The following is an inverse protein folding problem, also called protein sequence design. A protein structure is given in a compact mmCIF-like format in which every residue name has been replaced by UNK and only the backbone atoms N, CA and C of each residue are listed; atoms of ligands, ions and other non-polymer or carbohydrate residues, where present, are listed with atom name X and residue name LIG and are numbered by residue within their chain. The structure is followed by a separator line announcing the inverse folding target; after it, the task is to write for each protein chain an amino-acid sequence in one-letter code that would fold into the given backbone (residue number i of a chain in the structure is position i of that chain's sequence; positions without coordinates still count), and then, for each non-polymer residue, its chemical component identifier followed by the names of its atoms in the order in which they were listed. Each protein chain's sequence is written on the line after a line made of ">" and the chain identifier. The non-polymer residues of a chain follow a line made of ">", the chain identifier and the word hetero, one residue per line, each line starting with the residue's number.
data_IF_658890931707
#
_entry.id   IF_658890931707
#
_cell.length_a   1.000
_cell.length_b   1.000
_cell.length_c   1.000
_cell.angle_alpha   90.00
_cell.angle_beta   90.00
_cell.angle_gamma   90.00
#
_symmetry.space_group_name_H-M   'P 1'
#
loop_
_entity.id
_entity.type
_entity.pdbx_description
1 polymer ?
#
# COMPACT_ATOMS: atom_id res chain seq x y z
N UNK A 1 -16.04 23.28 -43.43
CA UNK A 1 -15.79 23.43 -41.81
C UNK A 1 -15.43 22.00 -41.21
N UNK A 2 -15.69 20.81 -42.03
CA UNK A 2 -15.58 19.61 -41.81
C UNK A 2 -13.48 18.97 -41.77
N UNK A 3 -13.07 19.60 -41.90
CA UNK A 3 -11.58 19.42 -42.06
C UNK A 3 -10.57 19.71 -40.99
N UNK A 4 -11.31 20.89 -40.34
CA UNK A 4 -10.86 21.63 -38.74
C UNK A 4 -10.91 20.46 -37.66
N UNK A 5 -12.31 19.87 -37.50
CA UNK A 5 -12.44 18.54 -36.70
C UNK A 5 -12.07 17.49 -36.22
N UNK A 6 -11.65 17.07 -37.43
CA UNK A 6 -10.74 15.85 -37.54
C UNK A 6 -9.18 15.86 -37.29
N UNK A 7 -8.44 17.00 -37.82
CA UNK A 7 -7.31 17.35 -37.11
C UNK A 7 -7.49 17.83 -35.75
N UNK A 8 -8.59 18.30 -35.16
CA UNK A 8 -8.59 18.63 -33.56
C UNK A 8 -8.29 17.21 -32.91
N UNK A 9 -9.63 16.50 -33.53
CA UNK A 9 -9.81 15.44 -33.30
C UNK A 9 -8.53 13.99 -33.04
N UNK A 10 -7.97 14.11 -33.77
CA UNK A 10 -6.55 13.64 -34.11
C UNK A 10 -5.32 14.14 -33.01
N UNK A 11 -5.77 15.47 -32.58
CA UNK A 11 -4.34 16.10 -31.85
C UNK A 11 -4.78 15.87 -30.39
N UNK A 12 -6.06 15.73 -29.57
CA UNK A 12 -6.50 15.44 -28.54
C UNK A 12 -5.90 13.94 -28.66
N UNK A 13 -6.31 13.12 -29.15
CA UNK A 13 -6.26 11.48 -29.93
C UNK A 13 -4.53 11.26 -29.33
N UNK A 14 -3.79 12.20 -29.81
CA UNK A 14 -2.44 11.90 -30.06
C UNK A 14 -1.59 12.98 -28.62
N UNK A 15 -2.20 13.51 -27.57
CA UNK A 15 -2.37 13.96 -26.33
C UNK A 15 -2.48 12.76 -25.21
N UNK A 16 -3.69 12.48 -25.49
CA UNK A 16 -3.86 11.07 -24.58
C UNK A 16 -2.76 9.95 -24.56
N UNK A 17 -2.59 9.74 -25.83
CA UNK A 17 -1.92 8.69 -26.18
C UNK A 17 0.03 8.83 -25.52
N UNK A 18 0.23 10.11 -25.66
CA UNK A 18 1.50 9.88 -24.63
C UNK A 18 1.94 10.00 -23.02
N UNK A 19 0.60 10.18 -22.62
CA UNK A 19 0.20 10.13 -21.17
C UNK A 19 0.00 8.91 -20.39
N UNK A 20 -0.26 7.65 -21.85
CA UNK A 20 -0.41 6.38 -21.65
C UNK A 20 0.51 5.22 -21.30
N UNK A 21 2.26 5.86 -22.01
CA UNK A 21 3.93 5.37 -21.29
C UNK A 21 4.53 5.53 -20.00
N UNK A 22 3.44 6.16 -19.65
CA UNK A 22 4.52 6.56 -18.15
C UNK A 22 4.39 5.43 -16.82
N UNK A 23 5.75 4.96 -16.98
CA UNK A 23 5.77 4.35 -16.08
C UNK A 23 6.99 4.91 -14.99
N UNK A 24 6.54 4.56 -13.50
CA UNK A 24 7.39 4.92 -12.26
C UNK A 24 8.02 4.26 -11.48
N UNK A 25 8.88 4.72 -10.65
CA UNK A 25 9.09 3.87 -8.76
C UNK A 25 8.56 5.05 -7.96
N UNK A 26 7.75 4.80 -7.34
CA UNK A 26 7.83 5.75 -5.89
C UNK A 26 8.22 4.83 -5.09
N UNK A 27 8.77 5.40 -3.88
CA UNK A 27 9.25 5.35 -2.75
C UNK A 27 8.62 5.87 -1.89
N UNK A 28 8.32 5.00 -0.88
CA UNK A 28 7.22 5.25 0.23
C UNK A 28 7.92 5.01 1.47
N UNK A 29 7.71 5.61 2.74
CA UNK A 29 8.10 5.64 4.04
C UNK A 29 6.98 5.45 4.63
N UNK A 30 7.23 4.52 6.44
CA UNK A 30 6.10 4.28 6.76
C UNK A 30 6.86 4.45 8.15
N UNK A 31 5.32 5.05 9.16
CA UNK A 31 5.64 5.68 10.60
C UNK A 31 3.93 5.20 11.21
N UNK A 32 3.91 4.09 12.52
CA UNK A 32 3.16 3.82 13.83
C UNK A 32 2.35 5.10 13.39
N UNK A 33 0.99 5.55 13.13
CA UNK A 33 0.19 6.50 13.58
C UNK A 33 0.12 6.86 15.12
N UNK A 34 0.85 7.93 15.86
CA UNK A 34 1.17 8.35 17.28
C UNK A 34 -0.04 9.23 17.40
N UNK A 35 -1.27 9.18 17.15
CA UNK A 35 -2.41 10.22 17.15
C UNK A 35 -2.47 9.94 18.69
N UNK A 36 -2.81 11.63 19.35
CA UNK A 36 -3.70 11.07 20.49
C UNK A 36 -4.41 10.51 21.01
N UNK A 37 -5.40 10.51 19.91
CA UNK A 37 -7.10 10.36 19.65
C UNK A 37 -6.78 8.31 19.88
N UNK A 38 -5.64 7.91 18.93
CA UNK A 38 -5.58 6.76 19.31
C UNK A 38 -5.25 5.91 20.83
N UNK A 39 -4.23 6.86 22.06
CA UNK A 39 -3.90 6.25 22.90
C UNK A 39 -5.43 6.63 23.86
N UNK A 40 -5.90 7.93 23.75
CA UNK A 40 -7.14 8.15 24.54
C UNK A 40 -8.05 6.58 24.92
N UNK A 41 -8.32 6.08 23.21
CA UNK A 41 -9.14 5.21 23.64
C UNK A 41 -8.91 4.35 24.03
N UNK A 42 -7.53 3.97 24.59
CA UNK A 42 -7.45 2.46 25.69
C UNK A 42 -6.52 2.97 26.93
N UNK A 43 -6.72 4.30 26.73
CA UNK A 43 -6.45 4.94 28.54
C UNK A 43 -7.61 3.90 29.49
N UNK A 44 -8.41 4.07 29.70
CA UNK A 44 -9.58 3.56 29.83
C UNK A 44 -10.15 1.81 29.98
N UNK A 45 -9.55 1.21 28.99
CA UNK A 45 -9.51 -0.32 29.35
C UNK A 45 -7.81 -0.98 30.04
N UNK A 46 -6.67 0.20 29.73
CA UNK A 46 -5.11 -0.72 29.71
C UNK A 46 -4.59 -0.11 31.12
N UNK A 47 -4.97 1.24 31.55
CA UNK A 47 -4.66 2.15 32.51
C UNK A 47 -3.44 2.88 31.98
N UNK A 48 -3.41 3.83 32.25
CA UNK A 48 -1.79 4.61 32.07
C UNK A 48 -0.79 4.46 31.41
N UNK A 49 -0.51 3.77 32.56
CA UNK A 49 1.20 2.85 32.51
C UNK A 49 1.09 1.92 31.56
N UNK A 50 0.13 1.31 30.72
CA UNK A 50 0.43 0.58 29.34
C UNK A 50 0.22 1.28 28.50
N UNK A 51 -0.68 2.03 28.07
CA UNK A 51 -0.32 3.25 27.27
C UNK A 51 0.96 4.44 27.18
N UNK A 52 1.58 4.44 28.08
CA UNK A 52 2.53 4.90 28.50
C UNK A 52 3.68 4.15 27.49
N UNK A 53 4.11 3.02 27.84
CA UNK A 53 4.31 1.80 27.73
C UNK A 53 4.04 1.68 25.64
N UNK A 54 3.03 1.40 25.81
CA UNK A 54 2.69 1.28 23.92
C UNK A 54 3.07 3.05 23.25
N UNK A 55 3.26 3.73 23.88
CA UNK A 55 3.93 5.26 23.48
C UNK A 55 5.29 5.09 23.37
N UNK A 56 5.92 4.01 23.97
CA UNK A 56 7.25 4.68 23.89
C UNK A 56 7.30 3.22 23.12
N UNK A 57 7.22 2.07 22.79
CA UNK A 57 7.48 1.14 21.73
C UNK A 57 6.73 1.99 20.68
N UNK A 58 6.07 2.41 20.39
CA UNK A 58 5.28 2.78 19.08
C UNK A 58 6.64 4.34 18.67
N UNK A 59 7.32 4.77 19.83
CA UNK A 59 8.07 5.93 19.21
C UNK A 59 9.35 5.13 18.89
N UNK A 60 9.96 3.96 19.32
CA UNK A 60 10.90 2.99 19.12
C UNK A 60 11.09 2.37 17.61
N UNK A 61 9.96 1.89 17.68
CA UNK A 61 9.35 1.48 15.80
C UNK A 61 9.76 2.72 15.30
N UNK A 62 9.25 3.55 15.30
CA UNK A 62 9.32 4.49 13.88
C UNK A 62 10.61 5.27 14.00
N UNK A 63 11.59 4.85 14.87
CA UNK A 63 12.81 5.50 15.04
C UNK A 63 13.45 4.45 13.39
N UNK A 64 13.20 3.16 13.84
CA UNK A 64 14.20 2.17 12.93
C UNK A 64 13.35 2.12 11.63
N UNK A 65 11.85 2.69 11.68
CA UNK A 65 11.15 2.91 10.71
C UNK A 65 11.75 4.08 9.19
N UNK A 66 12.25 5.01 10.04
CA UNK A 66 13.20 5.95 9.26
C UNK A 66 14.18 5.55 8.34
N UNK A 67 14.87 4.57 8.49
CA UNK A 67 15.39 3.87 7.27
C UNK A 67 14.82 2.71 6.48
N UNK A 68 13.54 2.65 6.49
CA UNK A 68 12.94 1.87 5.88
C UNK A 68 12.62 2.21 4.67
N UNK A 69 12.35 1.45 3.39
CA UNK A 69 11.92 2.51 2.17
C UNK A 69 11.25 1.36 1.76
N UNK A 70 9.72 1.71 0.95
CA UNK A 70 9.16 0.46 0.21
C UNK A 70 9.19 1.50 -0.98
N UNK A 71 9.18 0.37 -1.75
CA UNK A 71 8.83 0.53 -3.78
C UNK A 71 7.77 0.20 -4.29
N UNK A 72 6.78 0.86 -4.87
CA UNK A 72 5.88 0.63 -5.83
C UNK A 72 6.45 0.90 -7.20
N UNK A 73 6.51 -0.22 -8.10
CA UNK A 73 6.78 -0.32 -9.76
C UNK A 73 5.30 0.29 -10.17
N UNK A 74 5.26 0.87 -11.36
CA UNK A 74 3.82 0.69 -12.07
C UNK A 74 4.42 1.36 -13.61
N UNK A 75 3.23 0.49 -14.51
CA UNK A 75 3.32 1.25 -15.42
C UNK A 75 1.53 1.28 -15.75
N UNK A 76 1.29 1.71 -16.66
CA UNK A 76 -0.35 1.96 -16.88
C UNK A 76 -1.15 0.86 -16.91
N UNK A 77 -0.93 -0.54 -16.78
CA UNK A 77 -1.69 -1.83 -16.29
C UNK A 77 -1.28 -2.61 -15.16
N UNK A 78 -0.16 -2.23 -14.63
CA UNK A 78 0.38 -3.10 -13.89
C UNK A 78 1.44 -2.47 -12.71
N UNK A 79 1.33 -3.09 -11.20
CA UNK A 79 1.78 -3.09 -10.13
C UNK A 79 2.51 -3.04 -9.60
N UNK A 80 3.66 -3.45 -8.95
CA UNK A 80 4.39 -4.16 -7.71
C UNK A 80 4.74 -3.54 -7.09
N UNK A 81 4.04 -3.76 -5.41
CA UNK A 81 4.87 -3.05 -4.25
C UNK A 81 5.23 -3.98 -3.56
N UNK A 82 6.65 -4.02 -3.10
CA UNK A 82 7.19 -4.51 -1.97
C UNK A 82 8.42 -3.87 -1.24
N UNK A 83 8.89 -4.16 -0.38
CA UNK A 83 10.06 -3.69 0.64
C UNK A 83 11.36 -3.61 -0.13
N UNK A 84 11.92 -2.22 -0.20
CA UNK A 84 12.99 -2.15 -0.68
C UNK A 84 14.39 -2.72 0.15
N UNK A 85 15.20 -3.69 -0.79
CA UNK A 85 16.01 -4.33 0.08
C UNK A 85 17.30 -4.63 0.74
N UNK A 86 17.35 -2.83 0.80
CA UNK A 86 18.48 -2.64 2.09
C UNK A 86 18.25 -3.04 3.20
N UNK A 87 19.37 -4.00 3.71
CA UNK A 87 19.11 -5.10 4.92
C UNK A 87 19.35 -3.59 5.77
N UNK A 88 18.68 -3.89 7.10
CA UNK A 88 19.01 -2.71 8.01
C UNK A 88 20.52 -3.42 8.69
N UNK A 89 21.37 -2.76 9.72
CA UNK A 89 22.79 -2.98 10.11
C UNK A 89 22.53 -4.18 10.68
N UNK A 90 23.06 -5.34 10.89
CA UNK A 90 23.53 -6.41 11.42
C UNK A 90 23.30 -6.40 12.74
N UNK A 91 22.95 -5.24 13.47
CA UNK A 91 23.16 -4.53 14.99
C UNK A 91 21.41 -4.70 15.39
N UNK A 92 20.59 -4.65 14.55
CA UNK A 92 19.02 -4.86 14.53
C UNK A 92 18.69 -5.81 14.96
N UNK A 93 17.96 -5.81 15.94
CA UNK A 93 17.31 -6.81 16.60
C UNK A 93 16.17 -7.67 16.10
N UNK A 94 15.87 -8.74 16.06
CA UNK A 94 15.41 -9.63 14.68
C UNK A 94 13.62 -9.48 15.01
N UNK A 95 13.44 -9.32 16.29
CA UNK A 95 12.14 -9.38 16.32
C UNK A 95 11.40 -7.69 16.16
N UNK A 96 12.25 -6.37 16.62
CA UNK A 96 12.12 -5.32 16.34
C UNK A 96 12.05 -5.21 14.83
N UNK A 97 13.07 -5.65 13.74
CA UNK A 97 13.37 -5.85 12.14
C UNK A 97 11.81 -6.23 11.87
N UNK A 98 11.22 -7.58 12.45
CA UNK A 98 10.05 -8.12 12.11
C UNK A 98 8.81 -7.25 12.10
N UNK A 99 8.66 -6.32 13.33
CA UNK A 99 7.90 -5.85 13.79
C UNK A 99 7.55 -4.59 12.93
N UNK A 100 9.20 -3.84 12.58
CA UNK A 100 9.37 -2.66 11.48
C UNK A 100 8.44 -3.07 10.33
N UNK A 101 9.13 -4.34 9.31
CA UNK A 101 8.77 -4.95 8.65
C UNK A 101 7.19 -4.97 8.44
N UNK A 102 6.40 -5.25 9.22
CA UNK A 102 5.03 -5.39 9.57
C UNK A 102 4.44 -3.86 9.64
N UNK A 103 4.74 -3.23 10.34
CA UNK A 103 4.78 -1.69 10.27
C UNK A 103 4.91 -0.70 9.30
N UNK A 104 5.54 -1.57 8.34
CA UNK A 104 5.65 -0.48 6.48
C UNK A 104 4.71 -1.40 5.67
N UNK A 105 4.09 -2.90 5.84
CA UNK A 105 3.65 -3.53 5.13
C UNK A 105 4.40 -4.45 4.17
N UNK A 106 5.45 -4.09 4.41
CA UNK A 106 6.38 -5.48 3.70
C UNK A 106 6.54 -6.70 3.74
N UNK A 107 5.70 -7.44 4.99
CA UNK A 107 5.10 -8.96 4.64
C UNK A 107 5.31 -9.31 3.42
N UNK A 108 4.52 -8.52 2.86
CA UNK A 108 4.37 -9.52 1.44
C UNK A 108 4.68 -8.34 0.01
N UNK A 109 4.42 -9.23 -1.19
CA UNK A 109 4.39 -8.72 -2.32
C UNK A 109 3.59 -8.37 -2.72
N UNK A 110 3.10 -7.34 -3.11
CA UNK A 110 1.48 -6.84 -3.90
C UNK A 110 1.94 -7.00 -5.28
N UNK A 111 0.68 -7.30 -6.02
CA UNK A 111 0.56 -7.02 -7.43
C UNK A 111 -0.49 -7.24 -7.86
N UNK A 112 -0.57 -6.14 -8.84
CA UNK A 112 -2.12 -5.60 -9.71
C UNK A 112 -1.93 -5.48 -11.22
N UNK A 113 -2.97 -6.40 -12.22
CA UNK A 113 -2.79 -6.18 -12.88
C UNK A 113 -4.71 -6.02 -13.34
N UNK A 114 -4.38 -4.52 -14.28
CA UNK A 114 -5.59 -3.96 -14.61
C UNK A 114 -6.44 -5.02 -15.50
N UNK A 115 -5.84 -5.63 -16.76
CA UNK A 115 -5.59 -5.83 -18.10
C UNK A 115 -6.55 -7.28 -17.47
N UNK A 116 -6.71 -7.96 -16.63
CA UNK A 116 -6.44 -9.36 -15.98
C UNK A 116 -7.73 -9.04 -14.57
N UNK A 117 -8.04 -7.77 -14.66
CA UNK A 117 -8.69 -8.07 -13.23
C UNK A 117 -8.52 -8.90 -11.96
N UNK A 118 -7.04 -8.84 -11.80
CA UNK A 118 -6.27 -9.48 -10.80
C UNK A 118 -5.13 -8.60 -9.86
N UNK A 119 -5.55 -9.18 -8.52
CA UNK A 119 -4.76 -9.03 -7.57
C UNK A 119 -4.07 -9.88 -7.33
N UNK A 120 -2.80 -9.89 -6.77
CA UNK A 120 -1.94 -10.67 -6.28
C UNK A 120 -1.02 -10.35 -4.66
N UNK A 121 -1.42 -11.17 -3.94
CA UNK A 121 -0.37 -11.01 -2.88
C UNK A 121 0.11 -12.44 -1.80
N UNK A 122 1.43 -11.97 -2.10
CA UNK A 122 2.70 -13.12 -1.87
C UNK A 122 2.75 -12.89 -0.24
N UNK A 123 3.18 -13.68 0.27
CA UNK A 123 4.37 -13.54 1.73
C UNK A 123 4.45 -15.11 2.14
N UNK A 124 5.20 -15.25 3.15
CA UNK A 124 5.66 -16.37 4.06
C UNK A 124 4.60 -16.66 5.13
N UNK A 125 3.92 -17.38 4.96
CA UNK A 125 3.11 -17.89 6.29
C UNK A 125 3.81 -17.87 7.73
N UNK A 126 3.95 -17.46 8.91
CA UNK A 126 4.67 -17.56 9.96
C UNK A 126 4.87 -18.76 10.77
N UNK A 127 3.02 -19.22 10.70
CA UNK A 127 3.37 -20.69 11.61
C UNK A 127 4.00 -21.66 10.70
N UNK A 128 3.95 -21.90 9.73
CA UNK A 128 4.40 -22.77 8.55
C UNK A 128 5.81 -22.55 7.73
N UNK A 129 6.47 -21.43 8.02
CA UNK A 129 7.43 -20.80 7.12
C UNK A 129 6.81 -21.12 5.47
N UNK A 130 5.95 -21.30 5.16
CA UNK A 130 5.49 -21.50 4.00
C UNK A 130 5.59 -20.44 3.01
N UNK A 131 6.13 -20.69 1.76
CA UNK A 131 5.56 -19.23 0.72
C UNK A 131 4.08 -19.38 0.18
N UNK A 132 3.30 -18.03 0.15
CA UNK A 132 1.64 -18.37 -0.09
C UNK A 132 1.80 -17.12 -1.41
N UNK A 133 0.73 -17.41 -1.93
CA UNK A 133 0.41 -16.79 -3.05
C UNK A 133 -0.98 -16.55 -2.75
N UNK A 134 -1.82 -15.48 -2.51
CA UNK A 134 -3.23 -15.09 -2.67
C UNK A 134 -3.48 -14.42 -4.02
N UNK A 135 -4.92 -15.10 -4.31
CA UNK A 135 -5.24 -14.49 -5.67
C UNK A 135 -6.98 -13.33 -5.53
N UNK A 136 -7.18 -12.90 -5.97
CA UNK A 136 -8.38 -11.85 -5.63
C UNK A 136 -8.86 -11.11 -6.93
N UNK A 137 -10.35 -10.95 -7.13
CA UNK A 137 -10.05 -10.15 -8.59
C UNK A 137 -10.37 -8.61 -8.19
N UNK A 138 -10.00 -7.62 -9.01
CA UNK A 138 -10.14 -6.35 -8.79
C UNK A 138 -11.55 -5.41 -8.37
N UNK A 139 -12.09 -5.93 -7.11
CA UNK A 139 -13.19 -5.67 -6.74
C UNK A 139 -13.30 -4.01 -6.03
N UNK A 140 -14.14 -3.01 -6.56
CA UNK A 140 -14.09 -1.77 -6.28
C UNK A 140 -14.11 -2.08 -4.67
N UNK A 141 -13.65 -1.01 -3.99
CA UNK A 141 -13.28 -1.21 -2.62
C UNK A 141 -14.54 0.07 -2.32
N UNK A 142 -15.00 0.16 -1.41
CA UNK A 142 -15.81 0.71 -0.97
C UNK A 142 -15.76 2.46 -0.05
N UNK A 143 -14.62 2.63 -0.61
CA UNK A 143 -14.15 4.12 -0.68
C UNK A 143 -15.11 5.35 -0.44
N UNK A 144 -15.22 6.16 -0.02
CA UNK A 144 -16.09 7.15 -0.09
C UNK A 144 -15.02 8.21 -0.10
N UNK A 145 -14.27 8.73 -1.23
CA UNK A 145 -14.35 9.96 -1.07
C UNK A 145 -14.89 11.41 -0.53
N UNK A 146 -14.25 12.01 -0.09
CA UNK A 146 -14.10 13.11 1.00
C UNK A 146 -13.65 14.61 -0.02
N UNK A 147 -14.00 15.98 0.46
CA UNK A 147 -14.44 16.58 -0.23
C UNK A 147 -12.69 17.40 0.62
N UNK A 148 -11.92 16.93 1.19
CA UNK A 148 -10.66 17.29 2.05
C UNK A 148 -9.77 16.91 0.78
N UNK A 149 -8.64 18.27 0.91
CA UNK A 149 -7.62 18.23 -0.21
C UNK A 149 -6.56 18.46 0.08
N UNK A 150 -5.78 18.43 0.22
CA UNK A 150 -4.01 18.24 0.11
C UNK A 150 -3.39 18.34 -0.70
N UNK A 151 -1.50 18.87 -0.39
CA UNK A 151 -0.76 19.00 -1.80
C UNK A 151 0.62 17.47 -0.91
N UNK A 152 1.13 16.73 -1.38
CA UNK A 152 1.91 15.41 -1.59
C UNK A 152 2.75 15.93 -2.81
N UNK A 153 4.25 16.20 -2.43
CA UNK A 153 4.96 16.14 -3.52
C UNK A 153 4.70 16.73 -4.80
N UNK A 154 3.64 18.11 -4.40
CA UNK A 154 3.34 18.98 -5.46
C UNK A 154 2.30 18.52 -6.27
N UNK A 155 1.63 17.13 -5.95
CA UNK A 155 0.12 16.72 -6.56
C UNK A 155 -0.79 17.12 -5.31
N UNK A 156 -1.94 17.75 -6.15
CA UNK A 156 -3.15 17.89 -5.52
C UNK A 156 -3.33 16.30 -5.42
N UNK A 157 -3.82 15.91 -4.07
CA UNK A 157 -4.66 15.03 -3.50
C UNK A 157 -5.97 15.48 -2.79
N UNK A 158 -7.01 14.22 -2.79
CA UNK A 158 -8.18 13.65 -2.27
C UNK A 158 -8.11 13.21 -1.15
N UNK A 159 -8.48 13.00 -0.28
CA UNK A 159 -8.80 12.55 1.06
C UNK A 159 -10.12 11.10 0.64
N UNK A 160 -10.16 9.97 0.60
CA UNK A 160 -11.36 8.67 0.39
C UNK A 160 -11.18 8.30 2.17
N UNK A 161 -11.81 7.77 2.46
CA UNK A 161 -12.71 6.56 3.58
C UNK A 161 -12.89 5.70 3.59
N UNK A 162 -12.14 4.34 4.22
CA UNK A 162 -12.96 3.22 4.30
C UNK A 162 -12.58 2.66 5.56
N UNK A 163 -14.26 2.91 6.48
CA UNK A 163 -14.48 2.77 7.99
C UNK A 163 -12.68 3.57 9.12
N UNK A 164 -12.13 2.52 9.24
CA UNK A 164 -11.22 3.52 10.05
C UNK A 164 -9.20 3.63 8.94
N UNK A 165 -9.60 3.29 7.75
CA UNK A 165 -8.85 3.38 6.77
C UNK A 165 -9.06 4.65 5.96
N UNK A 166 -7.80 5.29 5.83
CA UNK A 166 -7.58 6.57 4.73
C UNK A 166 -6.39 6.58 3.63
N UNK A 167 -6.95 7.26 2.60
CA UNK A 167 -5.97 7.44 1.79
C UNK A 167 -6.64 8.53 0.73
N UNK A 168 -5.23 9.10 0.77
CA UNK A 168 -4.92 10.32 -0.05
C UNK A 168 -4.56 9.99 -1.55
N UNK A 169 -4.89 10.19 -2.77
CA UNK A 169 -4.51 9.93 -3.98
C UNK A 169 -5.33 11.42 -4.70
N UNK A 170 -4.02 11.40 -5.89
CA UNK A 170 -4.04 11.99 -7.00
C UNK A 170 -4.45 11.45 -8.39
N UNK A 171 -5.49 12.33 -8.82
CA UNK A 171 -5.74 12.07 -10.33
C UNK A 171 -5.22 12.47 -11.37
N UNK A 172 -4.06 13.36 -11.00
CA UNK A 172 -2.90 13.85 -11.73
C UNK A 172 -1.88 12.56 -12.60
N UNK A 173 -1.73 11.60 -11.73
CA UNK A 173 -1.72 10.17 -12.27
C UNK A 173 -2.75 9.26 -12.09
N UNK A 174 -3.37 9.17 -13.11
CA UNK A 174 -4.95 8.15 -13.60
C UNK A 174 -4.31 6.53 -13.25
N UNK A 175 -3.98 6.34 -12.32
CA UNK A 175 -3.79 4.81 -12.33
C UNK A 175 -3.92 4.32 -10.69
N UNK A 176 -4.52 3.11 -10.76
CA UNK A 176 -5.38 3.04 -9.25
C UNK A 176 -4.41 2.08 -8.10
N UNK A 177 -3.31 2.71 -8.39
CA UNK A 177 -2.37 1.67 -7.51
C UNK A 177 -2.19 2.36 -6.13
N UNK A 178 -1.94 2.08 -4.86
CA UNK A 178 -0.91 2.49 -3.83
C UNK A 178 -0.06 1.29 -3.30
N UNK A 179 -0.34 1.62 -2.02
CA UNK A 179 1.38 1.23 -1.17
C UNK A 179 0.19 -0.14 -0.71
N UNK A 180 1.01 -1.16 -0.24
CA UNK A 180 0.25 -2.35 0.56
C UNK A 180 -0.99 -2.86 -0.51
N UNK A 181 -2.05 -2.96 0.25
CA UNK A 181 -3.10 -3.41 -0.18
C UNK A 181 -4.34 -2.35 -0.55
N UNK A 182 -3.63 -1.00 -0.53
CA UNK A 182 -4.18 -0.02 -1.00
C UNK A 182 -4.24 0.08 -2.35
N UNK A 183 -5.62 0.15 -3.36
CA UNK A 183 -6.11 0.16 -4.60
C UNK A 183 -7.66 1.01 -5.01
N UNK A 184 -7.66 0.76 -6.05
CA UNK A 184 -9.52 0.84 -6.33
C UNK A 184 -9.46 2.22 -5.99
N UNK A 185 -9.08 3.52 -6.21
CA UNK A 185 -9.20 4.52 -6.13
C UNK A 185 -8.49 5.51 -7.39
N UNK A 186 -9.08 6.36 -8.22
CA UNK A 186 -9.53 6.74 -9.30
C UNK A 186 -8.11 7.49 -10.02
N UNK A 187 -6.84 7.19 -8.62
CA UNK A 187 -5.57 7.85 -9.11
C UNK A 187 -4.54 7.72 -8.16
N UNK A 188 -3.32 7.72 -8.43
CA UNK A 188 -2.16 7.10 -7.34
C UNK A 188 -2.59 7.44 -5.98
N UNK A 189 -2.37 6.36 -5.32
CA UNK A 189 -2.89 6.94 -3.48
C UNK A 189 -0.88 7.25 -3.37
N UNK A 190 -1.06 8.38 -2.88
CA UNK A 190 0.14 8.86 -1.88
C UNK A 190 0.42 8.94 -1.06
N UNK A 191 -0.76 8.79 0.20
CA UNK A 191 -0.81 8.22 1.68
C UNK A 191 -2.04 7.68 1.92
N UNK A 192 -1.66 6.70 3.05
CA UNK A 192 -2.25 5.35 3.69
C UNK A 192 -2.19 5.27 4.69
N UNK A 193 -3.46 5.26 5.63
CA UNK A 193 -3.27 5.37 6.64
C UNK A 193 -4.25 4.23 6.93
N UNK A 194 -3.90 3.01 7.43
CA UNK A 194 -4.30 1.51 8.01
C UNK A 194 -4.71 1.71 9.01
N UNK A 195 -6.19 1.52 9.44
CA UNK A 195 -6.87 1.35 10.42
C UNK A 195 -6.67 2.33 11.50
N UNK A 196 -6.38 3.25 11.18
CA UNK A 196 -5.52 4.92 11.99
C UNK A 196 -5.00 4.32 13.19
N UNK A 197 -3.57 3.16 12.43
CA UNK A 197 -2.53 2.76 13.28
C UNK A 197 -1.04 2.92 12.60
N UNK A 198 -0.95 2.59 11.23
CA UNK A 198 -0.09 2.53 10.11
C UNK A 198 -0.05 3.78 9.04
N UNK A 199 0.38 4.55 9.14
CA UNK A 199 0.89 5.61 8.22
C UNK A 199 2.24 5.30 7.20
N UNK A 200 1.33 4.96 5.32
CA UNK A 200 2.30 4.74 4.53
C UNK A 200 2.42 6.05 3.79
N UNK A 201 3.07 6.78 3.37
CA UNK A 201 3.54 7.80 2.28
C UNK A 201 4.47 8.20 1.34
N UNK A 202 4.11 8.67 0.44
CA UNK A 202 5.23 8.94 -0.81
C UNK A 202 6.15 9.59 -0.23
N UNK A 203 7.69 9.36 -0.47
CA UNK A 203 8.68 10.18 -0.12
C UNK A 203 9.07 10.94 -1.69
N UNK A 204 9.23 9.48 -2.75
CA UNK A 204 9.52 10.11 -4.28
C UNK A 204 8.91 9.81 -4.89
N UNK A 205 8.81 9.99 -6.51
CA UNK A 205 8.51 9.76 -7.34
C UNK A 205 9.71 9.51 -8.77
N UNK A 206 10.61 8.75 -8.81
CA UNK A 206 11.11 8.74 -10.14
C UNK A 206 10.26 8.50 -11.23
N UNK A 207 10.31 9.08 -12.49
CA UNK A 207 9.40 8.87 -13.40
C UNK A 207 10.62 8.36 -14.64
N UNK A 208 10.19 7.26 -15.20
CA UNK A 208 11.11 6.46 -15.88
C UNK A 208 10.84 6.35 -17.13
N UNK A 209 11.88 6.64 -18.30
CA UNK A 209 11.70 6.87 -20.17
C UNK A 209 11.10 5.90 -20.73
N UNK A 210 11.80 4.42 -19.78
CA UNK A 210 10.98 3.21 -20.61
C UNK A 210 9.93 2.76 -19.57
N UNK A 211 8.77 1.81 -20.65
CA UNK A 211 8.18 1.18 -19.76
C UNK A 211 8.84 -0.05 -18.49
N UNK A 212 8.35 -0.09 -17.98
CA UNK A 212 8.70 -0.84 -17.17
C UNK A 212 8.29 -2.51 -16.78
N UNK A 213 8.95 -3.35 -17.02
CA UNK A 213 8.33 -4.76 -16.90
C UNK A 213 8.73 -5.25 -15.32
N UNK A 214 7.24 -5.64 -15.17
CA UNK A 214 6.86 -5.47 -13.60
C UNK A 214 6.99 -7.44 -13.66
N UNK A 215 7.40 -7.97 -12.76
CA UNK A 215 7.41 -9.18 -12.48
C UNK A 215 6.77 -9.50 -11.67
N UNK A 216 5.47 -10.16 -12.56
CA UNK A 216 4.76 -11.15 -11.41
C UNK A 216 5.28 -12.49 -10.77
N UNK A 217 4.82 -12.54 -9.49
CA UNK A 217 4.72 -13.48 -8.47
C UNK A 217 4.57 -14.89 -8.74
N UNK A 218 5.48 -15.79 -9.07
CA UNK A 218 5.25 -17.00 -9.11
C UNK A 218 4.87 -18.12 -8.80
N UNK A 219 6.21 -17.97 -7.37
CA UNK A 219 6.23 -19.24 -6.47
C UNK A 219 5.95 -19.08 -5.37
N UNK A 220 5.08 -20.57 -4.69
CA UNK A 220 4.81 -20.84 -3.70
C UNK A 220 3.04 -21.17 -4.13
N UNK A 221 2.15 -21.83 -3.03
CA UNK A 221 1.31 -22.15 -3.23
C UNK A 221 0.29 -21.03 -3.43
N UNK A 222 -0.53 -21.18 -4.51
CA UNK A 222 -2.02 -20.40 -4.94
C UNK A 222 -3.39 -21.08 -4.05
N UNK A 223 -3.52 -19.72 -3.89
CA UNK A 223 -4.91 -20.11 -3.19
C UNK A 223 -5.81 -19.27 -3.50
N UNK A 224 -7.32 -18.58 -3.15
CA UNK A 224 -8.11 -17.55 -3.59
C UNK A 224 -7.47 -16.60 -1.87
N UNK A 225 -7.86 -15.25 -1.97
CA UNK A 225 -7.89 -14.41 -0.53
C UNK A 225 -9.00 -14.97 0.50
N UNK A 226 -10.27 -15.85 -0.20
CA UNK A 226 -11.49 -15.75 0.85
C UNK A 226 -11.07 -17.05 1.56
N UNK A 227 -10.49 -18.36 0.20
CA UNK A 227 -10.11 -19.66 1.15
C UNK A 227 -8.76 -19.42 2.09
N UNK A 228 -8.12 -18.11 2.24
CA UNK A 228 -6.86 -17.21 3.09
C UNK A 228 -7.46 -16.93 3.95
N UNK A 229 -8.40 -16.31 3.70
CA UNK A 229 -9.23 -15.47 5.08
C UNK A 229 -9.66 -16.64 6.23
N UNK A 230 -10.47 -17.52 5.64
CA UNK A 230 -10.92 -18.52 6.00
C UNK A 230 -9.98 -19.55 6.93
N UNK A 231 -8.77 -19.55 6.59
CA UNK A 231 -8.01 -20.44 7.42
C UNK A 231 -7.81 -19.82 8.14
N UNK A 232 -7.27 -18.66 8.14
CA UNK A 232 -6.55 -17.91 9.21
C UNK A 232 -7.44 -17.79 10.58
N UNK A 233 -9.15 -17.13 9.78
CA UNK A 233 -10.17 -16.97 11.06
C UNK A 233 -10.26 -18.88 11.93
N UNK A 234 -9.84 -19.87 11.31
CA UNK A 234 -10.07 -21.04 11.25
C UNK A 234 -9.18 -21.38 12.58
N UNK A 235 -7.71 -20.94 12.31
CA UNK A 235 -6.20 -21.09 13.36
C UNK A 235 -6.37 -19.99 13.95
N UNK A 236 -6.70 -18.84 14.17
CA UNK A 236 -7.14 -17.67 15.71
C UNK A 236 -8.04 -18.58 16.51
N UNK A 237 -9.37 -19.07 15.57
CA UNK A 237 -10.44 -19.82 16.51
C UNK A 237 -9.54 -21.27 17.52
N UNK A 238 -8.71 -21.84 17.02
CA UNK A 238 -8.03 -23.10 17.86
C UNK A 238 -6.73 -22.06 18.83
N UNK A 239 -6.46 -21.19 18.68
CA UNK A 239 -5.46 -20.26 19.10
C UNK A 239 -6.02 -19.78 20.55
N UNK A 240 -7.30 -19.39 20.60
CA UNK A 240 -8.34 -18.30 21.15
C UNK A 240 -8.88 -19.49 22.24
N UNK A 241 -9.20 -20.98 21.68
CA UNK A 241 -9.81 -22.33 22.83
C UNK A 241 -8.59 -23.15 23.39
N UNK A 242 -7.46 -22.69 23.50
CA UNK A 242 -6.33 -23.24 24.14
C UNK A 242 -6.15 -22.46 25.65
#
# INVERSE_FOLDING_TARGET
>A
MMRYYTTFLFFILSILFLNAQQSAVVIYKAELNTDKERYLKYKDKLGENMVNRMKQKDAGINEILKDFSFKLQFNATESRYEWEEDMPDETVNQSVFLLSKLAGGGLAVHYTNIKENLYLKQFKEISTGRLVRETAPLVQKDWQITKETDTILGYPVIKAVKGKTEAWFTSSIPVPFGPAEARGLPGLILKYNFNNTRIIYADKIKWLKKNLNIKRPKKGLLRTQKEGRAQRMKEMGRMLNK
#
